data_IF_116853490406
#
_entry.id   IF_116853490406
#
_cell.length_a   1.000
_cell.length_b   1.000
_cell.length_c   1.000
_cell.angle_alpha   90.00
_cell.angle_beta   90.00
_cell.angle_gamma   90.00
#
_symmetry.space_group_name_H-M   'P 1'
#
loop_
_entity.id
_entity.type
_entity.pdbx_description
1 polymer ?
#
# COMPACT_ATOMS: atom_id res chain seq x y z
N UNK A 1 4.52 28.85 4.97
CA UNK A 1 5.41 27.77 4.27
C UNK A 1 4.41 26.79 4.28
N UNK A 2 4.04 26.47 2.86
CA UNK A 2 2.95 25.00 3.00
C UNK A 2 3.32 23.78 3.54
N UNK A 3 2.33 22.55 3.70
CA UNK A 3 2.71 21.60 4.82
C UNK A 3 3.70 20.87 3.70
N UNK A 4 4.97 19.71 4.08
CA UNK A 4 5.77 19.41 3.23
C UNK A 4 4.69 18.25 2.42
N UNK A 5 5.46 18.00 1.62
CA UNK A 5 4.94 17.13 0.52
C UNK A 5 4.45 15.47 0.85
N UNK A 6 3.38 15.09 1.14
CA UNK A 6 2.94 13.33 1.67
C UNK A 6 3.89 12.54 1.34
N UNK A 7 4.89 11.69 2.58
CA UNK A 7 5.68 10.88 2.44
C UNK A 7 4.69 9.72 2.01
N UNK A 8 5.67 8.68 1.24
CA UNK A 8 4.75 7.89 0.80
C UNK A 8 5.86 6.55 0.60
N UNK A 9 5.13 4.99 0.30
CA UNK A 9 6.10 4.03 -0.21
C UNK A 9 5.32 3.52 -1.13
N UNK A 10 5.62 3.15 -2.32
CA UNK A 10 5.35 2.64 -3.51
C UNK A 10 6.08 1.78 -4.19
N UNK A 11 5.80 0.22 -4.39
CA UNK A 11 6.18 -0.99 -4.93
C UNK A 11 5.64 -1.19 -5.80
N UNK A 12 6.05 -2.61 -6.97
CA UNK A 12 5.36 -3.36 -7.83
C UNK A 12 5.50 -4.32 -7.51
N UNK A 13 4.14 -5.15 -7.88
CA UNK A 13 3.98 -6.37 -7.59
C UNK A 13 3.68 -6.92 -8.78
N UNK A 14 4.74 -8.24 -9.16
CA UNK A 14 4.37 -8.50 -10.51
C UNK A 14 4.92 -10.23 -10.44
N UNK A 15 4.94 -10.61 -11.22
CA UNK A 15 4.83 -11.67 -11.31
C UNK A 15 6.19 -12.53 -11.08
N UNK A 16 6.40 -13.70 -10.47
CA UNK A 16 7.76 -14.31 -10.09
C UNK A 16 8.85 -14.85 -11.69
N UNK A 17 10.14 -14.43 -11.78
CA UNK A 17 11.02 -14.63 -13.29
C UNK A 17 10.62 -16.25 -13.42
N UNK A 18 11.13 -16.46 -14.36
CA UNK A 18 10.65 -17.64 -14.91
C UNK A 18 9.74 -19.01 -14.76
N UNK A 19 9.99 -20.33 -14.85
CA UNK A 19 8.95 -21.06 -14.66
C UNK A 19 8.24 -21.24 -13.29
N UNK A 20 7.20 -21.64 -12.68
CA UNK A 20 7.13 -21.54 -11.26
C UNK A 20 7.21 -23.49 -10.89
N UNK A 21 8.23 -23.92 -10.77
CA UNK A 21 7.78 -25.32 -11.04
C UNK A 21 8.14 -25.86 -9.52
N UNK A 22 8.08 -25.32 -8.38
CA UNK A 22 7.85 -25.67 -6.76
C UNK A 22 6.22 -25.55 -7.00
N UNK A 23 5.57 -25.22 -7.79
CA UNK A 23 3.93 -24.67 -7.70
C UNK A 23 3.14 -24.96 -8.85
N UNK A 24 2.97 -26.34 -8.43
CA UNK A 24 2.00 -27.50 -9.75
C UNK A 24 0.88 -26.44 -10.07
N UNK A 25 0.46 -26.20 -11.43
CA UNK A 25 -0.37 -25.83 -11.48
C UNK A 25 -0.35 -24.05 -11.67
N UNK A 26 0.79 -23.99 -11.06
CA UNK A 26 0.26 -21.96 -11.32
C UNK A 26 1.22 -21.51 -12.00
N UNK A 27 0.92 -20.65 -13.38
CA UNK A 27 0.94 -20.16 -14.53
C UNK A 27 1.57 -18.76 -13.74
N UNK A 28 2.34 -17.75 -14.70
CA UNK A 28 2.79 -16.67 -14.37
C UNK A 28 0.84 -15.66 -15.02
N UNK A 29 0.47 -16.31 -15.94
CA UNK A 29 -0.63 -15.57 -16.36
C UNK A 29 -1.60 -15.28 -15.13
N UNK A 30 -1.38 -16.39 -13.58
CA UNK A 30 -2.37 -16.37 -12.88
C UNK A 30 -1.92 -14.81 -12.19
N UNK A 31 -1.28 -14.00 -12.18
CA UNK A 31 -0.91 -12.86 -11.41
C UNK A 31 -0.72 -11.53 -12.59
N UNK A 32 -1.33 -10.90 -11.73
CA UNK A 32 -2.01 -9.35 -12.74
C UNK A 32 -1.00 -8.27 -11.70
N UNK A 33 0.17 -7.67 -12.78
CA UNK A 33 1.26 -6.62 -12.25
C UNK A 33 0.35 -5.14 -11.87
N UNK A 34 0.72 -4.78 -10.26
CA UNK A 34 0.03 -4.23 -9.96
C UNK A 34 0.84 -3.02 -8.93
N UNK A 35 0.77 -1.90 -8.89
CA UNK A 35 1.33 -1.07 -8.09
C UNK A 35 0.65 -0.72 -6.73
N UNK A 36 1.47 -1.06 -6.06
CA UNK A 36 0.93 -1.03 -4.42
C UNK A 36 1.50 0.27 -3.98
N UNK A 37 0.61 1.56 -3.53
CA UNK A 37 1.34 2.73 -2.64
C UNK A 37 0.70 2.80 -1.40
N UNK A 38 1.23 2.90 -0.36
CA UNK A 38 0.77 3.85 0.56
C UNK A 38 1.72 4.61 1.65
N UNK A 39 0.82 5.41 2.19
CA UNK A 39 1.24 6.97 2.82
C UNK A 39 1.68 6.19 4.37
N UNK A 40 2.87 6.62 5.44
CA UNK A 40 2.76 6.51 6.66
C UNK A 40 2.11 7.84 7.15
N UNK A 41 1.88 8.81 6.54
CA UNK A 41 1.07 9.85 7.48
C UNK A 41 -0.23 9.50 8.04
N UNK A 42 -0.75 9.84 9.28
CA UNK A 42 -1.10 9.43 10.15
C UNK A 42 -2.37 10.80 10.01
N UNK A 43 -1.65 12.07 10.71
CA UNK A 43 -2.76 13.01 10.32
C UNK A 43 -1.28 14.25 10.24
N UNK A 44 -1.94 15.62 9.98
CA UNK A 44 -0.71 17.11 9.38
C UNK A 44 0.68 16.73 10.67
N UNK A 45 1.60 16.38 10.19
CA UNK A 45 2.84 16.67 10.79
C UNK A 45 2.69 15.34 11.87
N UNK A 46 2.00 14.16 11.79
CA UNK A 46 2.48 12.82 12.22
C UNK A 46 2.91 11.85 11.73
N UNK A 47 3.74 11.24 11.41
CA UNK A 47 4.13 10.26 11.16
C UNK A 47 3.95 8.70 11.98
N UNK A 48 3.52 7.73 11.15
CA UNK A 48 3.22 6.36 11.93
C UNK A 48 4.41 5.71 12.08
N UNK A 49 5.21 5.42 12.80
CA UNK A 49 6.54 4.84 13.00
C UNK A 49 5.45 3.48 13.34
N UNK A 50 5.91 2.12 12.49
CA UNK A 50 5.92 1.33 12.38
C UNK A 50 5.67 0.53 13.28
N UNK A 51 5.00 0.24 14.59
CA UNK A 51 5.35 -0.22 16.15
C UNK A 51 5.57 -1.80 16.03
N UNK A 52 5.39 -2.59 16.99
CA UNK A 52 5.84 -3.67 17.43
C UNK A 52 4.82 -5.05 16.59
N UNK A 53 3.42 -4.12 16.53
CA UNK A 53 2.56 -4.84 15.81
C UNK A 53 2.49 -5.32 14.31
N UNK A 54 2.71 -4.46 13.83
CA UNK A 54 3.35 -4.30 11.98
C UNK A 54 4.42 -4.92 11.61
N UNK A 55 5.69 -5.01 12.72
CA UNK A 55 7.16 -5.48 12.49
C UNK A 55 7.33 -6.77 13.00
N UNK A 56 6.33 -7.23 14.25
CA UNK A 56 6.13 -8.13 15.34
C UNK A 56 5.25 -9.22 14.99
N UNK A 57 3.90 -9.09 14.26
CA UNK A 57 2.78 -9.68 14.50
C UNK A 57 2.47 -9.57 13.04
N UNK A 58 2.70 -8.80 11.89
CA UNK A 58 2.29 -8.83 10.92
C UNK A 58 0.60 -8.01 10.40
N UNK A 59 0.13 -7.27 11.72
CA UNK A 59 -1.00 -6.79 12.21
C UNK A 59 -0.95 -5.26 11.60
N UNK A 60 -1.65 -5.29 10.27
CA UNK A 60 -1.88 -3.71 9.80
C UNK A 60 -3.49 -2.62 10.82
N UNK A 61 -3.25 -1.84 11.61
CA UNK A 61 -4.20 -1.36 11.93
C UNK A 61 -4.36 0.03 10.82
N UNK A 62 -5.38 0.21 10.61
CA UNK A 62 -6.03 1.51 9.94
C UNK A 62 -7.71 2.28 10.50
N UNK A 63 -7.52 2.93 10.95
CA UNK A 63 -8.08 3.87 11.56
C UNK A 63 -9.64 4.47 10.23
N UNK A 64 -8.93 4.90 8.95
CA UNK A 64 -10.16 4.87 7.94
C UNK A 64 -10.66 3.43 7.20
N UNK A 65 -11.70 3.58 7.20
CA UNK A 65 -12.10 2.69 6.21
C UNK A 65 -11.74 3.12 4.87
N UNK A 66 -11.45 1.55 3.94
CA UNK A 66 -10.86 2.02 2.50
C UNK A 66 -11.87 2.91 1.30
N UNK A 67 -13.71 2.74 1.78
CA UNK A 67 -14.78 3.49 1.14
C UNK A 67 -14.39 5.37 1.07
N UNK A 68 -14.11 5.35 2.81
CA UNK A 68 -13.93 7.02 2.77
C UNK A 68 -12.67 7.63 2.50
N UNK A 69 -11.56 6.78 2.74
CA UNK A 69 -10.16 7.12 2.21
C UNK A 69 -10.79 7.11 0.57
N UNK A 70 -11.55 6.14 -0.01
CA UNK A 70 -11.37 6.47 -1.39
C UNK A 70 -12.16 7.42 -1.95
N UNK A 71 -13.53 7.75 -1.45
CA UNK A 71 -14.08 8.72 -1.39
C UNK A 71 -13.21 10.31 -1.70
N UNK A 72 -12.37 10.62 -0.29
CA UNK A 72 -11.64 11.49 -0.29
C UNK A 72 -10.46 11.95 -0.76
N UNK A 73 -9.77 10.91 -1.95
CA UNK A 73 -9.21 10.66 -2.82
C UNK A 73 -9.39 10.98 -3.97
N UNK A 74 -10.96 10.62 -4.64
CA UNK A 74 -11.68 11.30 -5.66
C UNK A 74 -12.09 12.32 -5.43
N UNK A 75 -12.34 13.36 -4.31
CA UNK A 75 -12.26 14.69 -4.45
C UNK A 75 -11.65 15.12 -4.85
N UNK A 76 -10.80 15.17 -4.06
CA UNK A 76 -9.10 16.02 -4.23
C UNK A 76 -8.62 15.95 -5.36
N UNK A 77 -8.66 14.36 -6.42
CA UNK A 77 -8.06 14.84 -7.26
C UNK A 77 -9.11 15.22 -8.75
N UNK A 78 -10.09 15.68 -8.76
CA UNK A 78 -11.10 15.98 -9.33
C UNK A 78 -11.26 18.12 -9.61
N UNK A 79 -10.45 17.92 -8.45
CA UNK A 79 -10.11 19.62 -8.33
C UNK A 79 -9.29 19.71 -8.51
#
# INVERSE_FOLDING_TARGET
MGEPPTPYIAAWHQAPFGPLEEFEGVNRDDFALHLELFTIRRTSGKLKFLAGSESGMSVFINDVPPETAAQRLREVASS
#
